data_IF_775658408316
#
_entry.id   IF_775658408316
#
_cell.length_a   1.000
_cell.length_b   1.000
_cell.length_c   1.000
_cell.angle_alpha   90.00
_cell.angle_beta   90.00
_cell.angle_gamma   90.00
#
_symmetry.space_group_name_H-M   'P 1'
#
loop_
_entity.id
_entity.type
_entity.pdbx_description
1 polymer ?
#
# COMPACT_ATOMS: atom_id res chain seq x y z
N UNK A 1 8.67 18.96 -17.50
CA UNK A 1 8.80 17.49 -18.85
C UNK A 1 7.38 16.78 -18.10
N UNK A 2 6.18 16.40 -18.81
CA UNK A 2 5.25 15.82 -18.13
C UNK A 2 5.35 14.80 -17.41
N UNK A 3 4.74 14.30 -16.47
CA UNK A 3 4.85 13.12 -15.34
C UNK A 3 3.92 12.15 -16.33
N UNK A 4 4.21 10.80 -16.55
CA UNK A 4 3.74 9.92 -17.38
C UNK A 4 3.15 8.85 -16.38
N UNK A 5 1.72 8.24 -16.65
CA UNK A 5 1.27 7.22 -16.09
C UNK A 5 1.49 5.88 -16.53
N UNK A 6 2.50 4.78 -15.97
CA UNK A 6 2.14 3.81 -16.60
C UNK A 6 2.09 2.61 -16.21
N UNK A 7 1.37 1.41 -16.67
CA UNK A 7 1.48 -0.31 -16.35
C UNK A 7 2.30 -0.68 -16.91
N UNK A 8 3.27 -1.32 -15.43
CA UNK A 8 4.56 -2.02 -16.03
C UNK A 8 4.11 -3.32 -16.80
N UNK A 9 5.29 -3.53 -17.53
CA UNK A 9 5.24 -5.26 -17.73
C UNK A 9 6.11 -6.20 -16.52
N UNK A 10 6.03 -7.42 -16.99
CA UNK A 10 6.36 -8.28 -15.77
C UNK A 10 7.92 -7.89 -15.67
N UNK A 11 8.63 -7.34 -17.04
CA UNK A 11 10.35 -6.89 -16.28
C UNK A 11 10.01 -5.71 -16.21
N UNK A 12 9.01 -4.42 -16.03
CA UNK A 12 9.30 -3.48 -15.00
C UNK A 12 9.04 -3.81 -13.74
N UNK A 13 8.28 -4.65 -13.25
CA UNK A 13 7.86 -5.08 -11.87
C UNK A 13 9.52 -5.62 -10.91
N UNK A 14 10.76 -5.28 -11.61
CA UNK A 14 12.12 -5.71 -10.59
C UNK A 14 12.63 -3.71 -10.62
N UNK A 15 11.80 -3.14 -11.45
CA UNK A 15 12.35 -1.63 -11.60
C UNK A 15 11.65 -1.04 -10.33
N UNK A 16 9.79 -1.23 -10.14
CA UNK A 16 9.60 -1.05 -9.13
C UNK A 16 9.90 -1.36 -8.15
N UNK A 17 10.01 -2.64 -7.85
CA UNK A 17 10.37 -3.21 -6.51
C UNK A 17 11.85 -2.29 -5.97
N UNK A 18 13.01 -2.09 -6.61
CA UNK A 18 14.41 -1.58 -6.51
C UNK A 18 13.83 -0.55 -6.27
N UNK A 19 13.06 0.56 -6.58
CA UNK A 19 12.93 2.02 -6.71
C UNK A 19 12.20 2.22 -5.26
N UNK A 20 10.88 1.26 -4.61
CA UNK A 20 10.22 0.79 -3.66
C UNK A 20 11.48 0.83 -2.69
N UNK A 21 12.36 0.10 -2.93
CA UNK A 21 13.19 -0.60 -1.58
C UNK A 21 13.81 0.90 -1.46
N UNK A 22 14.72 1.71 -2.45
CA UNK A 22 15.66 3.04 -1.89
C UNK A 22 14.90 3.77 -1.39
N UNK A 23 13.12 4.21 -1.71
CA UNK A 23 12.83 4.80 -0.46
C UNK A 23 12.54 4.42 0.72
N UNK A 24 13.02 3.11 1.17
CA UNK A 24 12.64 2.54 2.66
C UNK A 24 14.19 3.19 3.38
N UNK A 25 13.71 4.32 4.76
CA UNK A 25 14.56 4.24 5.56
C UNK A 25 13.82 4.38 6.74
N UNK A 26 14.52 4.39 8.23
CA UNK A 26 13.77 4.13 9.25
C UNK A 26 12.95 5.71 9.42
N UNK A 27 12.10 5.19 9.95
CA UNK A 27 10.94 6.28 9.97
C UNK A 27 9.99 7.33 8.81
N UNK A 28 10.36 6.45 8.04
CA UNK A 28 9.71 6.45 6.25
C UNK A 28 7.96 5.47 6.92
N UNK A 29 7.39 6.46 6.06
CA UNK A 29 6.05 6.06 6.30
C UNK A 29 5.90 4.56 6.16
N UNK A 30 4.66 3.84 6.39
CA UNK A 30 4.85 2.37 6.22
C UNK A 30 3.74 2.13 5.15
N UNK A 31 3.46 2.76 4.10
CA UNK A 31 2.79 3.00 2.94
C UNK A 31 3.34 2.06 1.65
N UNK A 32 2.98 1.92 0.87
CA UNK A 32 3.27 0.84 0.02
C UNK A 32 4.53 0.79 -0.44
N UNK A 33 5.11 -0.44 0.11
CA UNK A 33 6.74 -0.73 0.49
C UNK A 33 6.86 -1.73 -0.30
N UNK A 34 8.04 -2.68 -0.70
CA UNK A 34 8.87 -3.45 -1.38
C UNK A 34 8.01 -5.22 -1.15
N UNK A 35 7.78 -5.07 -0.13
CA UNK A 35 6.71 -6.57 0.49
C UNK A 35 5.32 -6.04 0.70
N UNK A 36 5.01 -5.40 -0.29
CA UNK A 36 3.27 -5.32 -0.62
C UNK A 36 3.53 -5.88 -1.96
N UNK A 37 4.42 -5.85 -2.87
CA UNK A 37 4.36 -6.00 -4.72
C UNK A 37 4.78 -7.66 -3.95
N UNK A 38 5.86 -8.02 -3.21
CA UNK A 38 6.63 -9.25 -2.84
C UNK A 38 5.41 -10.12 -2.63
N UNK A 39 4.86 -9.89 -1.55
CA UNK A 39 3.25 -10.76 -1.66
C UNK A 39 2.16 -10.54 -2.42
N UNK A 40 1.66 -9.22 -3.06
CA UNK A 40 0.92 -9.72 -4.09
C UNK A 40 0.94 -10.63 -5.29
N UNK A 41 2.36 -10.70 -5.46
CA UNK A 41 2.90 -11.78 -6.38
C UNK A 41 2.85 -13.08 -6.53
N UNK A 42 2.15 -13.59 -5.42
CA UNK A 42 1.67 -15.24 -5.32
C UNK A 42 0.13 -15.16 -6.33
N UNK A 43 -0.30 -14.40 -6.89
CA UNK A 43 -0.70 -14.40 -7.55
C UNK A 43 -0.54 -14.12 -8.89
N UNK A 44 1.00 -14.17 -9.34
CA UNK A 44 1.56 -14.16 -10.74
C UNK A 44 2.38 -13.04 -10.92
N UNK A 45 3.09 -13.18 -11.89
CA UNK A 45 3.83 -12.06 -12.42
C UNK A 45 2.91 -10.96 -12.66
N UNK A 46 2.08 -11.83 -14.08
CA UNK A 46 1.36 -10.63 -15.10
C UNK A 46 0.22 -9.68 -14.39
N UNK A 47 -0.15 -10.65 -13.02
CA UNK A 47 -1.61 -10.70 -12.27
C UNK A 47 -0.98 -9.07 -11.33
N UNK A 48 0.15 -9.63 -10.83
CA UNK A 48 1.05 -8.21 -10.21
C UNK A 48 1.10 -7.12 -11.32
N UNK A 49 2.11 -7.09 -12.42
CA UNK A 49 2.29 -6.23 -13.43
C UNK A 49 0.88 -5.31 -13.55
N UNK A 50 0.03 -6.06 -13.83
CA UNK A 50 -1.20 -5.13 -14.18
C UNK A 50 -1.84 -4.72 -13.30
N UNK A 51 -1.74 -5.39 -11.93
CA UNK A 51 -1.84 -4.40 -10.68
C UNK A 51 -1.16 -2.80 -10.19
N UNK A 52 -0.37 -2.79 -10.75
CA UNK A 52 0.78 -1.84 -10.33
C UNK A 52 0.48 -0.75 -11.29
N UNK A 53 0.95 0.73 -10.79
CA UNK A 53 0.75 1.67 -11.26
C UNK A 53 1.60 2.54 -10.99
N UNK A 54 2.74 2.99 -12.33
CA UNK A 54 4.24 4.14 -11.62
C UNK A 54 3.45 5.28 -12.75
N UNK A 55 4.33 6.45 -12.13
CA UNK A 55 4.23 7.66 -12.41
C UNK A 55 5.78 8.21 -12.69
N UNK A 56 6.01 8.41 -13.62
CA UNK A 56 7.38 8.86 -13.96
C UNK A 56 7.46 10.19 -14.95
N UNK A 57 8.58 11.14 -14.61
CA UNK A 57 9.10 12.14 -14.96
C UNK A 57 10.61 11.77 -15.38
N UNK A 58 10.85 11.97 -16.63
CA UNK A 58 12.39 11.99 -17.54
C UNK A 58 12.76 10.55 -17.28
N UNK A 59 12.24 9.40 -17.30
CA UNK A 59 12.45 8.07 -16.95
C UNK A 59 12.56 7.59 -15.18
N UNK A 60 12.05 8.54 -14.12
CA UNK A 60 12.63 8.01 -13.17
C UNK A 60 10.95 8.31 -12.77
N UNK A 61 10.47 7.07 -11.78
CA UNK A 61 9.85 6.95 -11.13
C UNK A 61 9.49 7.89 -10.02
N UNK A 62 8.58 9.18 -9.56
CA UNK A 62 8.26 9.17 -8.77
C UNK A 62 7.46 9.14 -8.16
N UNK A 63 5.92 7.52 -8.14
CA UNK A 63 5.21 7.21 -7.72
C UNK A 63 4.71 6.38 -8.18
N UNK A 64 4.78 5.09 -7.17
CA UNK A 64 3.92 3.98 -7.33
C UNK A 64 2.35 3.40 -6.33
N UNK A 65 2.06 2.91 -7.24
CA UNK A 65 0.53 2.27 -6.85
C UNK A 65 0.56 0.70 -7.20
N UNK A 66 -0.34 0.71 -6.00
CA UNK A 66 -1.18 -1.46 -6.22
C UNK A 66 -2.58 -1.05 -5.88
N UNK A 67 -2.71 -1.74 -6.95
CA UNK A 67 -4.39 -2.57 -6.67
C UNK A 67 -4.71 -3.81 -5.89
N UNK A 68 -3.99 -3.42 -4.61
CA UNK A 68 -4.65 -4.72 -3.60
C UNK A 68 -5.94 -5.13 -3.59
N UNK A 69 -6.47 -5.78 -4.48
CA UNK A 69 -7.95 -6.15 -4.59
C UNK A 69 -8.79 -5.14 -5.25
N UNK A 70 -10.39 -5.57 -5.18
CA UNK A 70 -11.33 -4.49 -6.10
C UNK A 70 -11.69 -3.39 -5.14
N UNK A 71 -11.36 -2.80 -3.95
CA UNK A 71 -11.19 -1.47 -2.77
C UNK A 71 -10.57 -0.93 -2.57
N UNK A 72 -8.91 -1.28 -2.95
CA UNK A 72 -7.73 -0.37 -2.18
C UNK A 72 -6.76 -0.38 -3.51
N UNK A 73 -6.20 1.04 -3.24
CA UNK A 73 -5.15 1.47 -4.03
C UNK A 73 -4.37 1.77 -2.88
N UNK A 74 -2.88 1.15 -2.92
CA UNK A 74 -1.40 1.33 -1.79
C UNK A 74 -0.80 2.03 -2.88
N UNK A 75 -0.58 3.16 -2.33
CA UNK A 75 0.08 4.50 -3.04
C UNK A 75 1.49 4.81 -2.26
N UNK A 76 2.33 5.60 -2.53
CA UNK A 76 3.58 5.91 -2.61
C UNK A 76 3.93 6.97 -3.14
N UNK A 77 5.18 7.44 -2.73
CA UNK A 77 5.59 8.44 -3.62
C UNK A 77 7.19 8.70 -3.22
N UNK A 78 7.84 8.66 -4.36
CA UNK A 78 9.91 9.28 -3.31
C UNK A 78 9.74 10.33 -2.39
N UNK A 79 10.53 10.30 -1.85
CA UNK A 79 10.91 10.86 -0.54
C UNK A 79 10.70 12.45 -0.66
N UNK A 80 11.72 12.79 -1.90
CA UNK A 80 12.39 13.92 -2.33
C UNK A 80 10.86 14.55 -2.91
N UNK A 81 9.95 13.97 -3.43
CA UNK A 81 8.68 14.61 -4.21
C UNK A 81 7.42 14.93 -3.53
N UNK A 82 7.37 14.29 -2.18
CA UNK A 82 6.40 14.64 -1.33
C UNK A 82 5.96 15.85 -1.77
N UNK A 83 6.63 17.09 -1.76
CA UNK A 83 6.15 18.34 -1.64
C UNK A 83 5.57 18.77 -2.96
N UNK A 84 5.90 17.92 -4.15
CA UNK A 84 6.03 18.38 -5.68
C UNK A 84 4.14 18.24 -5.90
N UNK A 85 4.00 19.68 -6.20
CA UNK A 85 2.96 19.66 -6.21
C UNK A 85 2.22 19.83 -7.44
N UNK A 86 3.50 19.58 -8.91
CA UNK A 86 2.81 19.21 -9.71
C UNK A 86 1.99 17.78 -10.04
N UNK A 87 3.34 17.21 -9.17
CA UNK A 87 3.07 15.16 -8.83
C UNK A 87 1.79 15.07 -8.15
N UNK A 88 1.50 15.85 -7.33
CA UNK A 88 0.12 15.93 -6.66
C UNK A 88 -0.92 16.43 -7.12
N UNK A 89 -1.36 17.01 -7.99
CA UNK A 89 -2.18 17.33 -8.65
C UNK A 89 -2.15 15.90 -10.08
N UNK A 90 -1.25 15.44 -10.86
CA UNK A 90 -1.13 14.73 -11.99
C UNK A 90 -1.88 13.39 -10.73
N UNK A 91 -1.20 12.75 -9.48
CA UNK A 91 -1.89 12.14 -9.14
C UNK A 91 -3.22 12.45 -8.89
N UNK A 92 -3.92 13.53 -7.96
CA UNK A 92 -5.40 13.81 -8.19
C UNK A 92 -6.36 13.30 -9.54
N UNK A 93 -5.45 14.45 -10.72
CA UNK A 93 -6.04 14.07 -11.73
C UNK A 93 -6.24 12.53 -12.16
N UNK A 94 -5.20 11.58 -12.18
CA UNK A 94 -5.23 10.13 -12.76
C UNK A 94 -5.88 9.38 -11.88
N UNK A 95 -6.39 9.87 -10.52
CA UNK A 95 -7.08 8.93 -9.76
C UNK A 95 -8.70 8.75 -9.42
N UNK A 96 -8.64 10.55 -9.97
CA UNK A 96 -10.13 10.76 -10.16
C UNK A 96 -11.18 11.00 -11.91
N UNK A 97 -10.17 10.66 -12.56
CA UNK A 97 -10.82 10.23 -14.11
C UNK A 97 -10.86 9.10 -14.22
N UNK A 98 -12.12 8.22 -14.60
CA UNK A 98 -12.06 6.86 -14.56
C UNK A 98 -11.66 6.66 -16.16
N UNK A 99 -11.38 7.41 -17.58
CA UNK A 99 -10.68 7.17 -18.27
C UNK A 99 -9.28 7.01 -18.52
N UNK A 100 -8.68 7.20 -17.15
CA UNK A 100 -7.38 7.04 -16.97
C UNK A 100 -6.94 5.49 -16.45
N UNK A 101 -8.04 4.53 -16.05
CA UNK A 101 -7.96 3.48 -15.70
C UNK A 101 -7.26 3.28 -14.24
N UNK A 102 -6.73 3.80 -13.51
CA UNK A 102 -6.32 3.98 -11.86
C UNK A 102 -6.92 3.50 -11.14
N UNK A 103 -8.10 3.88 -11.34
CA UNK A 103 -9.06 3.10 -9.59
C UNK A 103 -10.33 2.10 -10.67
N UNK A 104 -10.46 0.80 -10.14
CA UNK A 104 -11.80 0.11 -10.56
C UNK A 104 -12.78 0.96 -10.40
N UNK A 105 -14.11 0.47 -11.02
CA UNK A 105 -15.38 1.23 -11.00
C UNK A 105 -15.79 0.50 -9.32
N UNK A 106 -16.06 1.67 -8.27
CA UNK A 106 -17.60 1.16 -7.35
C UNK A 106 -16.09 2.45 -6.37
N UNK A 107 -16.61 1.68 -4.92
CA UNK A 107 -16.01 2.64 -3.65
C UNK A 107 -14.74 1.88 -3.68
N UNK A 108 -13.62 2.35 -3.89
CA UNK A 108 -12.08 2.39 -3.76
C UNK A 108 -11.95 3.30 -2.57
N UNK A 109 -10.76 2.62 -1.51
CA UNK A 109 -10.14 3.28 -0.69
C UNK A 109 -8.58 3.64 -1.24
N UNK A 110 -8.08 4.97 -0.84
CA UNK A 110 -6.72 4.70 -1.40
C UNK A 110 -5.79 5.09 0.08
N UNK A 111 -4.77 4.36 0.15
CA UNK A 111 -3.63 4.42 1.22
C UNK A 111 -2.33 5.61 0.80
N UNK A 112 -2.39 6.39 1.20
CA UNK A 112 -0.91 7.04 0.37
C UNK A 112 -0.73 7.70 1.67
N UNK A 113 0.76 7.81 1.89
CA UNK A 113 1.42 8.64 2.90
C UNK A 113 1.53 10.15 3.74
N UNK A 114 0.76 10.31 4.64
CA UNK A 114 0.18 11.45 5.22
C UNK A 114 0.98 12.35 4.89
N UNK A 115 2.34 12.99 4.71
CA UNK A 115 3.38 13.75 4.58
C UNK A 115 3.72 14.13 3.17
N UNK A 116 3.02 13.50 2.42
CA UNK A 116 2.59 13.71 1.14
C UNK A 116 1.07 15.26 0.77
N UNK A 117 1.24 16.02 -0.21
CA UNK A 117 0.12 16.98 -0.57
C UNK A 117 -1.01 16.37 -1.42
N UNK A 118 -1.20 14.92 -1.78
CA UNK A 118 -1.94 14.43 -2.29
C UNK A 118 -3.16 14.51 -1.46
N UNK A 119 -3.42 13.73 -0.32
CA UNK A 119 -4.54 13.40 0.44
C UNK A 119 -5.10 14.48 0.99
N UNK A 120 -4.71 15.96 1.10
CA UNK A 120 -5.14 17.00 1.14
C UNK A 120 -5.73 17.88 -0.25
N UNK A 121 -5.17 17.97 -1.00
CA UNK A 121 -5.46 17.93 -2.48
C UNK A 121 -6.56 17.58 -3.64
N UNK A 122 -6.66 16.41 -2.68
CA UNK A 122 -7.74 14.95 -3.28
C UNK A 122 -8.72 14.78 -2.27
N UNK A 123 -8.85 15.56 -0.77
CA UNK A 123 -10.31 15.85 -0.71
C UNK A 123 -10.65 17.82 -0.26
N UNK A 124 -9.69 18.20 -0.73
CA UNK A 124 -10.10 19.91 -1.45
C UNK A 124 -10.84 19.79 -2.42
N UNK A 125 -10.37 19.24 -3.31
CA UNK A 125 -10.56 19.11 -4.82
C UNK A 125 -11.58 18.68 -5.68
N UNK A 126 -11.86 17.24 -4.67
CA UNK A 126 -12.68 15.91 -5.55
C UNK A 126 -13.30 15.64 -4.50
N UNK A 127 -13.67 16.55 -3.70
CA UNK A 127 -14.83 15.91 -1.50
C UNK A 127 -14.39 14.72 -1.24
N UNK A 128 -13.04 13.68 -1.38
CA UNK A 128 -12.64 12.91 -0.85
C UNK A 128 -12.74 12.91 0.28
N UNK A 129 -12.98 11.87 1.36
CA UNK A 129 -13.17 12.28 2.75
C UNK A 129 -12.00 10.77 3.38
N UNK A 130 -11.58 10.94 4.81
CA UNK A 130 -10.59 10.03 5.27
C UNK A 130 -11.51 9.31 5.94
N UNK A 131 -11.27 8.07 5.59
CA UNK A 131 -12.35 7.04 6.15
C UNK A 131 -11.35 6.43 7.43
N UNK A 132 -11.43 5.49 8.21
CA UNK A 132 -11.39 5.07 9.85
C UNK A 132 -9.83 4.83 9.85
N UNK A 133 -8.78 5.75 10.22
CA UNK A 133 -7.44 5.77 10.40
C UNK A 133 -7.12 4.47 11.12
N UNK A 134 -5.86 3.95 10.18
CA UNK A 134 -4.97 2.75 11.06
C UNK A 134 -3.79 3.54 11.21
N UNK A 135 -3.22 3.23 12.50
CA UNK A 135 -2.21 3.78 12.91
C UNK A 135 -0.85 2.85 13.17
N UNK A 136 0.67 2.81 12.44
CA UNK A 136 1.70 1.54 12.45
C UNK A 136 1.55 1.86 14.04
N UNK A 137 2.05 0.64 14.98
CA UNK A 137 2.43 0.73 16.62
C UNK A 137 3.80 0.49 16.41
N UNK A 138 4.76 1.51 16.68
CA UNK A 138 6.19 0.65 17.50
C UNK A 138 6.61 0.47 18.38
N UNK A 139 7.87 -0.51 19.12
CA UNK A 139 7.69 -0.51 20.21
C UNK A 139 9.23 -1.19 19.91
N UNK A 140 10.48 -0.35 20.96
CA UNK A 140 11.69 -0.89 20.98
C UNK A 140 11.97 -1.80 21.75
N UNK A 141 12.54 -3.55 21.47
CA UNK A 141 13.00 -4.81 22.26
C UNK A 141 14.30 -4.81 22.68
N UNK A 142 15.43 -3.78 22.69
CA UNK A 142 16.45 -3.81 23.60
C UNK A 142 16.01 -3.88 25.12
N UNK A 143 15.27 -3.31 25.78
CA UNK A 143 14.81 -3.76 27.12
C UNK A 143 14.04 -4.98 26.81
N UNK A 144 13.91 -5.98 27.81
CA UNK A 144 12.86 -6.84 27.45
C UNK A 144 11.35 -6.60 28.11
N UNK A 145 10.29 -7.16 27.05
CA UNK A 145 8.70 -7.03 27.58
C UNK A 145 8.52 -7.66 29.01
N UNK A 146 7.23 -7.67 29.39
CA UNK A 146 6.72 -7.78 31.08
C UNK A 146 5.84 -8.90 30.33
N UNK A 147 6.20 -10.26 30.93
CA UNK A 147 6.07 -11.48 31.01
C UNK A 147 4.11 -11.07 31.17
N UNK A 148 3.10 -12.03 30.57
CA UNK A 148 1.75 -11.85 31.15
C UNK A 148 1.74 -13.05 32.12
N UNK A 149 1.05 -12.58 32.93
CA UNK A 149 0.44 -13.77 34.21
C UNK A 149 -0.50 -14.49 33.69
N UNK A 150 0.02 -15.24 32.49
CA UNK A 150 -1.10 -16.71 31.48
C UNK A 150 -0.14 -17.23 30.77
N UNK A 151 -0.72 -18.62 31.01
CA UNK A 151 0.02 -19.77 30.37
C UNK A 151 0.31 -19.66 28.96
N UNK A 152 1.44 -19.70 28.03
CA UNK A 152 1.73 -19.32 27.00
C UNK A 152 2.21 -20.56 26.41
N UNK A 153 1.92 -21.17 25.44
CA UNK A 153 1.63 -22.48 24.17
C UNK A 153 1.94 -22.01 23.00
N UNK A 154 3.19 -22.99 22.71
CA UNK A 154 3.04 -23.08 20.99
C UNK A 154 2.07 -23.65 20.81
N UNK A 155 1.55 -22.78 19.11
CA UNK A 155 0.21 -24.10 18.80
C UNK A 155 0.86 -25.26 17.35
N UNK A 156 1.04 -26.14 17.68
CA UNK A 156 1.71 -27.33 16.80
C UNK A 156 0.02 -27.71 16.36
N UNK A 157 0.62 -28.65 14.99
CA UNK A 157 -0.87 -28.97 14.27
C UNK A 157 -2.01 -29.52 14.36
N UNK A 158 -1.47 -30.36 15.98
CA UNK A 158 -2.87 -30.73 16.55
C UNK A 158 -3.78 -29.87 17.05
N UNK A 159 -3.98 -28.93 16.82
CA UNK A 159 -4.32 -27.34 17.29
C UNK A 159 -4.77 -26.41 16.61
N UNK A 160 -4.71 -26.65 15.23
CA UNK A 160 -4.61 -25.92 14.30
C UNK A 160 -5.84 -25.32 14.05
N UNK A 161 -6.87 -26.23 14.06
CA UNK A 161 -8.21 -26.00 14.12
C UNK A 161 -8.77 -25.37 15.18
N UNK A 162 -8.29 -25.19 16.56
CA UNK A 162 -9.48 -24.51 17.45
C UNK A 162 -8.30 -23.01 17.74
N UNK A 163 -7.16 -22.76 16.63
CA UNK A 163 -6.35 -21.56 16.47
C UNK A 163 -7.41 -20.68 15.57
N UNK A 164 -7.72 -21.53 14.50
CA UNK A 164 -8.59 -20.78 13.41
C UNK A 164 -9.94 -20.49 13.60
N UNK A 165 -10.36 -21.45 14.74
CA UNK A 165 -11.67 -20.81 15.02
C UNK A 165 -11.64 -19.78 15.98
N UNK A 166 -10.67 -19.68 16.73
CA UNK A 166 -10.48 -18.34 17.60
C UNK A 166 -10.40 -16.98 17.02
N UNK A 167 -9.58 -17.76 15.94
CA UNK A 167 -9.30 -16.51 14.86
C UNK A 167 -10.47 -15.74 14.27
N UNK A 168 -11.24 -16.63 13.53
CA UNK A 168 -12.26 -16.35 12.85
C UNK A 168 -13.53 -15.85 13.56
N UNK A 169 -13.42 -16.19 14.84
CA UNK A 169 -14.81 -15.97 16.02
C UNK A 169 -14.21 -14.15 16.42
N UNK A 170 -12.77 -13.79 16.05
CA UNK A 170 -12.43 -12.70 16.54
C UNK A 170 -12.11 -11.52 15.78
N UNK A 171 -12.42 -11.84 14.56
CA UNK A 171 -12.51 -10.88 13.43
C UNK A 171 -13.89 -11.31 12.11
N UNK A 172 -13.94 -10.46 12.15
CA UNK A 172 -15.10 -10.54 10.87
C UNK A 172 -13.99 -10.14 9.45
N UNK A 173 -14.85 -11.11 8.46
CA UNK A 173 -14.09 -11.17 7.16
C UNK A 173 -13.42 -12.42 7.28
N UNK A 174 -12.77 -13.08 8.04
CA UNK A 174 -11.94 -13.58 7.76
C UNK A 174 -11.95 -15.00 6.25
N UNK A 175 -11.33 -14.85 5.55
CA UNK A 175 -11.75 -15.58 4.34
C UNK A 175 -11.10 -17.10 4.70
N UNK A 176 -10.90 -17.37 5.47
CA UNK A 176 -10.95 -19.02 6.29
C UNK A 176 -11.43 -19.52 6.76
N UNK A 177 -12.99 -19.21 6.88
CA UNK A 177 -14.02 -19.72 7.39
C UNK A 177 -14.59 -20.62 6.50
#
# INVERSE_FOLDING_TARGET
MAIVLNVPGVDGLAEAVAVLREWQYEGAPTQLHPGDLGWFWRSGAEATAAAVRTWSRSGRILAAGLLDGPDLLRLTTAPDVRQDEELARQLVADVTDPARGVLPAGRVNIEAPPNTLFPDLLGAEEGWHLDDPWTPLRRDLTAPVRTPDLRVEEVGPARAQAFAAVLGAAFDGSRFA
#
